data_IF_416713533847
#
_entry.id   IF_416713533847
#
_cell.length_a   1.000
_cell.length_b   1.000
_cell.length_c   1.000
_cell.angle_alpha   90.00
_cell.angle_beta   90.00
_cell.angle_gamma   90.00
#
_symmetry.space_group_name_H-M   'P 1'
#
loop_
_entity.id
_entity.type
_entity.pdbx_description
1 polymer ?
#
# COMPACT_ATOMS: atom_id res chain seq x y z
N UNK A 1 -24.84 -4.55 4.66
CA UNK A 1 -23.59 -3.67 4.25
C UNK A 1 -23.14 -4.24 4.16
N UNK A 2 -22.41 -3.92 2.35
CA UNK A 2 -21.27 -4.38 1.88
C UNK A 2 -19.73 -3.65 2.19
N UNK A 3 -19.16 -3.93 2.64
CA UNK A 3 -17.74 -3.55 2.94
C UNK A 3 -17.32 -3.30 1.75
N UNK A 4 -17.09 -2.20 2.14
CA UNK A 4 -16.13 -1.54 0.64
C UNK A 4 -14.99 -2.20 0.92
N UNK A 5 -14.14 -3.40 0.75
CA UNK A 5 -13.29 -3.69 1.08
C UNK A 5 -11.87 -3.22 -0.02
N UNK A 6 -12.28 -2.98 -1.42
CA UNK A 6 -12.04 -2.53 -2.48
C UNK A 6 -10.79 -1.39 -1.79
N UNK A 7 -11.75 -0.15 -1.12
CA UNK A 7 -11.65 1.04 -1.17
C UNK A 7 -10.08 1.46 -0.19
N UNK A 8 -10.02 0.48 1.27
CA UNK A 8 -9.09 0.57 2.38
C UNK A 8 -7.80 0.47 2.22
N UNK A 9 -7.17 -0.02 1.14
CA UNK A 9 -6.00 -0.21 0.86
C UNK A 9 -5.68 0.81 0.22
N UNK A 10 -6.38 1.38 -1.12
CA UNK A 10 -6.32 2.90 -1.68
C UNK A 10 -6.19 4.00 -0.74
N UNK A 11 -6.94 4.08 0.42
CA UNK A 11 -6.62 4.86 1.36
C UNK A 11 -5.39 5.09 2.39
N UNK A 12 -5.77 4.09 2.75
CA UNK A 12 -4.21 3.59 3.40
C UNK A 12 -2.84 3.98 2.10
N UNK A 13 -2.57 3.44 1.46
CA UNK A 13 -1.87 4.29 0.33
C UNK A 13 -1.55 5.52 0.07
N UNK A 14 -2.54 6.69 -0.16
CA UNK A 14 -2.87 7.69 0.01
C UNK A 14 -2.50 8.47 1.05
N UNK A 15 -3.13 7.67 2.30
CA UNK A 15 -2.00 8.19 3.71
C UNK A 15 -0.77 8.31 3.81
N UNK A 16 -0.48 6.95 3.05
CA UNK A 16 1.31 6.93 3.76
C UNK A 16 2.28 7.62 2.54
N UNK A 17 1.58 7.38 1.43
CA UNK A 17 2.44 8.77 0.27
C UNK A 17 1.96 10.26 0.68
N UNK A 18 1.34 10.73 1.31
CA UNK A 18 1.23 12.26 1.52
C UNK A 18 1.46 12.32 2.89
N UNK A 19 2.30 11.52 3.91
CA UNK A 19 2.45 11.71 4.92
C UNK A 19 3.92 12.14 5.14
N UNK A 20 4.13 13.04 5.51
CA UNK A 20 5.41 14.39 5.93
C UNK A 20 6.03 14.58 6.89
N UNK A 21 5.29 13.94 8.14
CA UNK A 21 5.71 13.80 9.60
C UNK A 21 6.69 12.62 9.59
N UNK A 22 8.03 12.52 9.85
CA UNK A 22 9.03 11.98 9.85
C UNK A 22 8.55 10.46 10.67
N UNK A 23 8.23 11.00 11.97
CA UNK A 23 8.00 10.00 13.11
C UNK A 23 6.30 9.48 12.74
N UNK A 24 5.63 10.09 12.09
CA UNK A 24 4.68 9.03 11.68
C UNK A 24 4.95 7.94 10.07
N UNK A 25 5.93 8.46 9.22
CA UNK A 25 5.84 8.11 7.81
C UNK A 25 6.38 6.39 7.70
N UNK A 26 6.73 5.88 9.30
CA UNK A 26 7.41 4.63 9.23
C UNK A 26 5.84 3.46 9.93
N UNK A 27 5.27 4.06 10.52
CA UNK A 27 4.02 3.19 10.60
C UNK A 27 2.83 3.26 9.60
N UNK A 28 2.75 4.72 9.19
CA UNK A 28 2.21 4.91 8.05
C UNK A 28 2.11 3.69 6.86
N UNK A 29 3.66 3.90 6.36
CA UNK A 29 4.38 2.81 5.74
C UNK A 29 3.77 1.38 5.58
N UNK A 30 4.02 1.34 7.04
CA UNK A 30 3.83 -0.38 7.71
C UNK A 30 2.55 -0.76 7.50
N UNK A 31 1.50 0.34 7.88
CA UNK A 31 -0.06 0.09 7.87
C UNK A 31 -0.31 -0.09 6.41
N UNK A 32 0.01 0.67 5.54
CA UNK A 32 -0.70 0.84 3.95
C UNK A 32 0.61 -0.80 3.40
N UNK A 33 1.64 -0.88 3.85
CA UNK A 33 2.02 -2.44 3.12
C UNK A 33 1.22 -3.06 3.37
N UNK A 34 0.90 -3.42 5.20
CA UNK A 34 0.09 -5.30 5.29
C UNK A 34 -0.99 -4.97 4.84
N UNK A 35 -2.00 -3.45 4.48
CA UNK A 35 -3.09 -3.66 3.62
C UNK A 35 -3.14 -4.46 1.95
N UNK A 36 -1.88 -3.83 1.78
CA UNK A 36 -1.76 -3.86 0.17
C UNK A 36 -1.46 -5.56 0.13
N UNK A 37 -0.32 -5.96 0.82
CA UNK A 37 -0.27 -7.43 0.81
C UNK A 37 -1.31 -8.09 1.32
N UNK A 38 -2.57 -7.90 2.47
CA UNK A 38 -3.18 -8.60 2.53
C UNK A 38 -4.67 -8.80 0.97
N UNK A 39 -4.57 -7.42 0.27
CA UNK A 39 -5.13 -6.86 -0.67
C UNK A 39 -4.79 -8.13 -1.78
N UNK A 40 -3.02 -8.34 -1.90
CA UNK A 40 -2.46 -9.07 -3.15
C UNK A 40 -2.41 -10.61 -2.74
N UNK A 41 -2.88 -11.25 -1.53
CA UNK A 41 -3.11 -12.43 -1.32
C UNK A 41 -4.62 -13.15 -1.97
N UNK A 42 -5.95 -11.68 -1.32
CA UNK A 42 -6.67 -11.86 -1.89
C UNK A 42 -6.97 -12.15 -2.71
N UNK A 43 -6.28 -11.11 -4.24
CA UNK A 43 -6.45 -10.44 -5.42
C UNK A 43 -6.17 -12.48 -6.07
N UNK A 44 -5.15 -13.02 -5.30
CA UNK A 44 -4.87 -14.40 -6.33
C UNK A 44 -5.43 -15.06 -6.43
N UNK A 45 -6.42 -15.14 -5.27
CA UNK A 45 -7.25 -16.76 -5.23
C UNK A 45 -8.48 -16.27 -6.67
N UNK A 46 -8.44 -15.09 -6.94
CA UNK A 46 -9.82 -14.35 -8.03
C UNK A 46 -9.11 -14.75 -9.36
N UNK A 47 -10.11 -14.84 -10.33
CA UNK A 47 -9.61 -15.15 -11.92
C UNK A 47 -8.87 -13.63 -12.53
N UNK A 48 -8.51 -13.93 -13.52
CA UNK A 48 -7.79 -12.96 -14.99
C UNK A 48 -8.49 -11.55 -14.77
N UNK A 49 -9.93 -11.28 -14.83
CA UNK A 49 -10.45 -10.53 -14.60
C UNK A 49 -10.05 -9.33 -14.15
N UNK A 50 -9.38 -9.36 -12.59
CA UNK A 50 -8.76 -8.49 -11.57
C UNK A 50 -7.08 -8.00 -12.34
N UNK A 51 -6.43 -8.42 -13.30
CA UNK A 51 -5.19 -7.81 -13.49
C UNK A 51 -4.93 -6.52 -13.98
N UNK A 52 -5.86 -5.39 -13.52
CA UNK A 52 -5.46 -4.12 -13.29
C UNK A 52 -5.29 -3.54 -12.29
N UNK A 53 -6.47 -4.37 -11.14
CA UNK A 53 -6.47 -4.10 -9.74
C UNK A 53 -4.98 -4.82 -9.46
N UNK A 54 -4.29 -6.02 -9.86
CA UNK A 54 -3.32 -6.97 -9.38
C UNK A 54 -2.18 -5.58 -9.83
N UNK A 55 -2.12 -5.23 -11.05
CA UNK A 55 -1.18 -4.52 -11.22
C UNK A 55 -0.93 -3.25 -10.19
N UNK A 56 -2.41 -2.04 -9.98
CA UNK A 56 -2.14 -1.77 -8.91
C UNK A 56 -1.46 -1.73 -8.15
N UNK A 57 -1.95 -2.73 -7.58
CA UNK A 57 -1.50 -3.41 -6.01
C UNK A 57 -0.32 -3.28 -5.69
N UNK A 58 0.55 -4.07 -6.66
CA UNK A 58 1.92 -4.39 -7.22
C UNK A 58 2.37 -3.13 -7.26
N UNK A 59 2.04 -2.19 -7.89
CA UNK A 59 2.64 -0.99 -8.52
C UNK A 59 2.91 0.31 -6.87
N UNK A 60 1.61 0.08 -5.89
CA UNK A 60 1.48 0.56 -4.77
C UNK A 60 2.69 0.03 -3.91
N UNK A 61 2.65 -1.15 -3.48
CA UNK A 61 3.50 -1.95 -2.73
C UNK A 61 5.08 -1.33 -3.51
N UNK A 62 5.40 -1.37 -4.55
CA UNK A 62 6.78 -0.98 -5.17
C UNK A 62 7.06 0.69 -4.22
N UNK A 63 6.13 1.41 -4.61
CA UNK A 63 5.69 2.74 -4.43
C UNK A 63 6.25 3.36 -2.58
N UNK A 64 5.64 2.35 -1.79
CA UNK A 64 6.07 2.38 -0.70
C UNK A 64 7.39 1.98 -0.10
N UNK A 65 7.66 0.75 -1.03
CA UNK A 65 9.03 0.07 -0.58
C UNK A 65 10.03 1.18 -1.18
N UNK A 66 9.98 2.08 -2.24
CA UNK A 66 10.91 3.18 -2.52
C UNK A 66 10.83 4.31 -1.67
N UNK A 67 9.85 5.04 -1.07
CA UNK A 67 9.32 5.64 -0.10
C UNK A 67 10.00 5.37 1.20
N UNK A 68 10.35 4.19 1.52
CA UNK A 68 10.71 3.62 2.84
C UNK A 68 11.79 4.08 2.61
N UNK A 69 12.67 3.61 1.80
CA UNK A 69 14.57 3.35 1.58
C UNK A 69 14.55 5.20 1.56
N UNK A 70 13.91 6.02 0.85
CA UNK A 70 14.45 7.49 0.63
C UNK A 70 14.18 8.19 1.94
N UNK A 71 12.88 7.34 2.49
CA UNK A 71 12.69 8.06 3.78
C UNK A 71 13.34 7.83 5.13
N UNK A 72 13.32 6.83 5.14
CA UNK A 72 13.97 6.01 6.70
C UNK A 72 15.49 5.75 6.53
N UNK A 73 15.80 5.13 4.63
CA UNK A 73 17.91 4.86 5.25
C UNK A 73 18.36 6.15 4.73
N UNK A 74 18.09 6.77 4.49
CA UNK A 74 18.79 8.08 4.27
C UNK A 74 19.26 8.19 5.31
N UNK A 75 20.97 8.09 5.00
CA UNK A 75 22.04 8.82 6.27
C UNK A 75 21.94 10.20 6.51
N UNK A 76 21.62 10.66 7.58
CA UNK A 76 21.81 12.44 7.41
C UNK A 76 23.01 12.96 7.26
#
# INVERSE_FOLDING_TARGET
>A
MQTNHAGVWEDLYVAAVLETDPNKIADKISTAQDALRERWHELREVPLARDREKQRVEDAIRTLNMIRVTELERPA
#
